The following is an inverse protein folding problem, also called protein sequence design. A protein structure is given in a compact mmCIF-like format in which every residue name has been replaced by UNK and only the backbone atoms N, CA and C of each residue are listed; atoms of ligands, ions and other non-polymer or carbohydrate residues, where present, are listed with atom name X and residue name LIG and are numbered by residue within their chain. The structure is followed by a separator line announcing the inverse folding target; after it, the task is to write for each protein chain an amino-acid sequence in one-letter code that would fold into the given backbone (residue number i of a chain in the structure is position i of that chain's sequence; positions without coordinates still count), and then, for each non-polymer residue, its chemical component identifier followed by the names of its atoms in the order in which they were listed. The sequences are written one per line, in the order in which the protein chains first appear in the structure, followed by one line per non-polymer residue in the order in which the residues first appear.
data_IF_440602775705
#
_entry.id   IF_440602775705
#
_cell.length_a   1.000
_cell.length_b   1.000
_cell.length_c   1.000
_cell.angle_alpha   90.00
_cell.angle_beta   90.00
_cell.angle_gamma   90.00
#
_symmetry.space_group_name_H-M   'P 1'
#
loop_
_entity.id
_entity.type
_entity.pdbx_description
1 polymer ?
#
# COMPACT_ATOMS: atom_id res chain seq x y z
N UNK A 1 8.42 -9.89 8.30
CA UNK A 1 6.80 -10.49 8.90
C UNK A 1 6.49 -9.30 9.79
N UNK A 2 5.31 -8.85 9.66
CA UNK A 2 5.00 -7.67 10.95
C UNK A 2 4.85 -8.31 12.56
N UNK A 3 4.12 -7.94 12.98
CA UNK A 3 4.17 -8.32 14.49
C UNK A 3 2.90 -9.67 14.57
N UNK A 4 3.34 -10.48 15.32
CA UNK A 4 2.76 -12.10 14.99
C UNK A 4 1.63 -11.87 15.73
N UNK A 5 1.24 -11.08 16.51
CA UNK A 5 -0.08 -10.97 17.29
C UNK A 5 -0.88 -9.71 17.10
N UNK A 6 -0.44 -8.98 15.65
CA UNK A 6 -0.89 -7.43 15.47
C UNK A 6 -2.42 -7.02 14.58
N UNK A 7 -2.74 -8.64 14.21
CA UNK A 7 -3.95 -8.59 13.54
C UNK A 7 -4.74 -8.78 14.87
N UNK A 8 -4.69 -9.24 15.90
CA UNK A 8 -5.50 -9.12 17.34
C UNK A 8 -5.34 -8.01 17.89
N UNK A 9 -4.26 -7.66 17.74
CA UNK A 9 -3.88 -6.08 18.62
C UNK A 9 -4.98 -4.85 18.03
N UNK A 10 -4.30 -4.55 16.58
CA UNK A 10 -4.83 -3.60 15.49
C UNK A 10 -6.12 -3.66 14.66
N UNK A 11 -7.03 -3.13 15.35
CA UNK A 11 -8.33 -2.93 14.18
C UNK A 11 -7.81 -2.37 12.93
N UNK A 12 -8.90 -3.38 11.56
CA UNK A 12 -8.46 -2.09 10.12
C UNK A 12 -8.82 -1.37 9.92
N UNK A 13 -8.57 -0.33 9.83
CA UNK A 13 -8.22 1.59 9.45
C UNK A 13 -8.97 1.01 7.80
N UNK A 14 -10.40 2.11 7.86
CA UNK A 14 -10.51 2.45 6.33
C UNK A 14 -10.16 3.93 6.04
N UNK A 15 -9.74 4.16 5.03
CA UNK A 15 -9.36 5.10 4.31
C UNK A 15 -10.17 6.00 4.66
N UNK A 16 -9.83 7.18 5.07
CA UNK A 16 -11.04 8.00 6.08
C UNK A 16 -11.41 9.07 4.45
N UNK A 17 -12.48 9.82 4.66
CA UNK A 17 -12.81 11.26 3.29
C UNK A 17 -12.97 12.17 4.06
N UNK A 18 -12.74 12.99 3.19
CA UNK A 18 -12.28 14.82 4.16
C UNK A 18 -14.37 14.72 4.51
N UNK A 19 -14.74 16.01 5.28
CA UNK A 19 -15.88 16.12 5.51
C UNK A 19 -16.64 16.72 3.97
N UNK A 20 -18.14 16.36 3.75
CA UNK A 20 -18.94 15.98 2.92
C UNK A 20 -18.85 17.98 2.62
N UNK A 21 -18.92 18.90 3.78
CA UNK A 21 -18.48 20.33 3.14
C UNK A 21 -17.77 20.72 2.69
N UNK A 22 -16.46 20.09 2.93
CA UNK A 22 -15.15 20.64 2.51
C UNK A 22 -15.06 20.28 0.64
N UNK A 23 -15.32 19.05 0.66
CA UNK A 23 -15.08 18.10 -0.43
C UNK A 23 -16.20 19.12 -1.79
N UNK A 24 -17.41 19.66 -1.29
CA UNK A 24 -17.93 20.63 -1.99
C UNK A 24 -17.02 21.60 -2.59
N UNK A 25 -16.12 22.27 -2.13
CA UNK A 25 -15.80 23.56 -2.02
C UNK A 25 -14.54 23.77 -3.17
N UNK A 26 -14.18 22.31 -3.31
CA UNK A 26 -12.70 22.32 -4.42
C UNK A 26 -13.00 21.00 -5.47
N UNK A 27 -12.07 20.97 -6.75
CA UNK A 27 -11.79 19.67 -7.23
C UNK A 27 -10.77 19.07 -7.03
N UNK A 28 -10.07 19.00 -5.37
CA UNK A 28 -8.94 18.15 -5.39
C UNK A 28 -9.30 16.75 -4.76
N UNK A 29 -8.41 15.60 -4.30
CA UNK A 29 -8.17 14.82 -3.44
C UNK A 29 -9.36 14.73 -2.66
N UNK A 30 -9.99 14.02 -1.90
CA UNK A 30 -10.73 14.21 -0.57
C UNK A 30 -10.18 12.77 0.16
N UNK A 31 -9.70 11.87 -0.55
CA UNK A 31 -9.06 11.01 0.80
C UNK A 31 -8.40 10.89 1.14
N UNK A 32 -8.37 11.22 2.66
CA UNK A 32 -7.07 10.97 3.26
C UNK A 32 -6.35 9.86 3.60
N UNK A 33 -4.65 9.47 3.28
CA UNK A 33 -4.02 8.55 3.45
C UNK A 33 -3.67 8.40 4.87
N UNK A 34 -3.45 7.69 5.24
CA UNK A 34 -3.03 6.67 6.61
C UNK A 34 -2.19 7.50 7.08
N UNK A 35 -2.12 8.22 8.65
CA UNK A 35 -0.89 8.71 8.75
C UNK A 35 0.58 7.64 8.98
N UNK A 36 1.79 7.63 9.31
CA UNK A 36 3.03 7.27 9.47
C UNK A 36 2.44 5.81 10.76
N UNK A 37 1.64 6.59 11.48
CA UNK A 37 1.60 5.74 12.68
C UNK A 37 0.35 4.45 12.27
N UNK A 38 -0.55 5.33 12.13
CA UNK A 38 -1.52 4.39 11.64
C UNK A 38 -1.28 2.90 10.25
N UNK A 39 -0.59 4.00 9.26
CA UNK A 39 -0.06 3.00 8.18
C UNK A 39 1.16 2.02 8.90
N UNK A 40 1.93 1.89 10.08
CA UNK A 40 2.65 1.06 10.45
C UNK A 40 1.92 -0.01 11.03
N UNK A 41 0.77 0.32 12.04
CA UNK A 41 -0.03 -0.70 12.94
C UNK A 41 -1.08 -1.46 11.74
N UNK A 42 -1.17 -0.95 10.50
CA UNK A 42 -2.44 -1.56 9.53
C UNK A 42 -1.01 -2.72 9.11
N UNK A 43 0.61 -2.18 8.68
CA UNK A 43 1.78 -3.22 7.95
C UNK A 43 1.75 -4.27 9.42
N UNK A 44 1.60 -3.95 10.89
CA UNK A 44 1.73 -5.00 11.93
C UNK A 44 0.85 -6.24 11.34
N UNK A 45 -0.57 -5.42 10.82
CA UNK A 45 -1.40 -6.81 10.85
C UNK A 45 -1.50 -8.04 9.86
N UNK A 46 -0.14 -7.23 9.37
CA UNK A 46 -0.28 -8.45 8.34
C UNK A 46 0.51 -10.03 9.08
N UNK A 47 0.17 -11.23 8.86
CA UNK A 47 0.62 -12.33 9.29
C UNK A 47 1.40 -13.20 8.56
N UNK A 48 2.23 -12.53 7.32
CA UNK A 48 3.15 -13.09 6.24
C UNK A 48 3.19 -14.52 6.12
N UNK A 49 2.17 -14.55 5.54
CA UNK A 49 1.67 -15.98 5.58
C UNK A 49 2.65 -16.57 4.57
N UNK A 50 3.48 -18.19 4.52
CA UNK A 50 4.12 -18.62 3.57
C UNK A 50 3.50 -18.62 2.77
N UNK A 51 2.18 -18.88 2.10
CA UNK A 51 1.50 -18.67 0.81
C UNK A 51 1.00 -17.61 1.07
N UNK A 52 1.17 -16.30 0.57
CA UNK A 52 0.27 -15.35 0.43
C UNK A 52 -0.32 -15.24 -0.98
N UNK A 53 -1.92 -15.98 -0.64
CA UNK A 53 -2.86 -15.50 -1.45
C UNK A 53 -3.00 -13.82 -1.64
N UNK A 54 -2.57 -13.04 -1.26
CA UNK A 54 -2.54 -11.40 -1.56
C UNK A 54 -2.21 -11.52 -2.61
N UNK A 55 -0.79 -11.97 -2.59
CA UNK A 55 0.00 -11.55 -3.70
C UNK A 55 -0.26 -12.38 -5.07
N UNK A 56 -1.29 -13.48 -4.99
CA UNK A 56 -1.31 -14.41 -6.07
C UNK A 56 -2.96 -13.84 -6.55
N UNK A 57 -3.90 -13.12 -5.71
CA UNK A 57 -5.06 -12.49 -5.81
C UNK A 57 -4.59 -10.84 -6.47
N UNK A 58 -3.65 -10.71 -6.72
CA UNK A 58 -2.83 -9.02 -7.11
C UNK A 58 -2.60 -9.41 -8.49
N UNK A 59 -3.14 -8.85 -9.91
CA UNK A 59 -2.93 -9.03 -11.20
C UNK A 59 -1.68 -8.73 -11.52
N UNK A 60 -0.82 -8.27 -10.82
CA UNK A 60 0.53 -7.61 -11.14
C UNK A 60 1.32 -8.18 -10.11
N UNK A 61 1.18 -9.46 -9.20
CA UNK A 61 2.06 -10.47 -8.10
C UNK A 61 2.76 -9.48 -7.31
N UNK A 62 2.27 -8.22 -6.85
CA UNK A 62 2.75 -7.39 -5.93
C UNK A 62 3.26 -8.63 -4.50
N UNK A 63 4.49 -7.93 -4.09
CA UNK A 63 5.13 -8.60 -3.14
C UNK A 63 4.45 -7.87 -1.53
N UNK A 64 3.42 -7.87 -1.55
CA UNK A 64 2.70 -7.22 -0.08
C UNK A 64 3.17 -7.88 1.17
N UNK A 65 3.56 -9.26 1.52
CA UNK A 65 4.03 -9.18 2.99
C UNK A 65 5.56 -8.41 3.21
N UNK A 66 6.26 -8.45 2.35
CA UNK A 66 7.35 -8.06 2.18
C UNK A 66 7.26 -6.30 2.54
N UNK A 67 6.52 -5.53 1.39
CA UNK A 67 6.00 -4.48 1.72
C UNK A 67 5.55 -3.94 3.28
N UNK A 68 4.41 -4.47 3.53
CA UNK A 68 3.76 -4.49 5.36
C UNK A 68 4.50 -4.65 6.07
N UNK A 69 5.44 -5.56 6.07
CA UNK A 69 6.74 -5.54 7.35
C UNK A 69 8.12 -3.92 7.25
N UNK A 70 8.09 -3.85 5.77
CA UNK A 70 8.99 -3.20 5.80
C UNK A 70 8.37 -1.49 6.49
N UNK A 71 6.94 -1.50 6.17
CA UNK A 71 6.12 -0.51 6.37
C UNK A 71 5.92 -0.22 8.19
N UNK A 72 5.98 -1.69 8.72
CA UNK A 72 5.57 -2.09 10.35
C UNK A 72 6.88 -1.39 10.83
N UNK A 73 8.43 -1.44 10.14
CA UNK A 73 9.33 -1.19 10.60
C UNK A 73 9.97 0.59 10.44
N UNK A 74 9.12 0.87 9.63
CA UNK A 74 9.45 2.09 9.17
C UNK A 74 10.31 2.59 7.96
N UNK A 75 10.93 1.32 7.60
CA UNK A 75 11.46 1.00 6.39
C UNK A 75 11.25 1.57 4.98
N UNK A 76 10.44 2.84 5.17
CA UNK A 76 9.47 3.56 3.71
C UNK A 76 10.29 3.57 2.51
N UNK A 77 11.98 3.62 2.45
CA UNK A 77 12.31 3.92 1.30
C UNK A 77 12.55 2.29 1.01
N UNK A 78 12.85 1.37 1.56
CA UNK A 78 12.70 -0.06 1.01
C UNK A 78 11.45 -0.55 0.41
N UNK A 79 10.24 -0.38 1.39
CA UNK A 79 9.19 -0.40 0.95
C UNK A 79 8.58 -0.01 -0.59
N UNK A 80 8.89 1.46 -1.00
CA UNK A 80 8.67 1.51 -1.88
C UNK A 80 9.71 0.95 -3.47
N UNK A 81 11.13 0.71 -2.67
CA UNK A 81 11.72 -0.30 -3.93
C UNK A 81 10.65 -1.68 -4.40
N UNK A 82 10.14 -2.50 -3.17
CA UNK A 82 9.84 -3.38 -3.20
C UNK A 82 8.37 -3.15 -3.71
N UNK A 83 7.51 -2.15 -3.78
CA UNK A 83 6.73 -1.86 -4.82
C UNK A 83 6.80 -1.70 -6.24
N UNK A 84 7.73 -0.72 -6.35
CA UNK A 84 7.62 -0.40 -6.95
C UNK A 84 8.81 -1.65 -8.39
N UNK A 85 9.15 -2.71 -7.84
CA UNK A 85 9.89 -3.55 -8.47
C UNK A 85 8.85 -4.36 -9.32
N UNK A 86 7.21 -4.28 -8.79
CA UNK A 86 6.10 -5.23 -9.93
C UNK A 86 5.06 -4.32 -9.89
N UNK A 87 4.94 -2.80 -9.27
CA UNK A 87 4.09 -2.02 -9.55
C UNK A 87 4.38 -0.44 -10.02
N UNK A 88 4.36 -0.26 -11.33
CA UNK A 88 5.00 1.32 -11.70
C UNK A 88 4.02 2.50 -11.17
N UNK A 89 2.95 1.97 -11.12
CA UNK A 89 1.92 3.14 -10.59
C UNK A 89 1.19 2.88 -9.89
N UNK A 90 1.43 2.98 -7.70
CA UNK A 90 1.20 2.95 -7.20
C UNK A 90 0.15 3.86 -6.84
N UNK A 91 0.33 5.45 -6.91
CA UNK A 91 -0.34 6.09 -7.28
C UNK A 91 -1.61 6.14 -7.65
N UNK A 92 -1.87 5.17 -8.96
CA UNK A 92 -3.10 4.98 -9.15
C UNK A 92 -3.76 3.80 -8.77
N UNK A 93 -3.01 2.65 -8.33
CA UNK A 93 -3.28 1.74 -7.58
C UNK A 93 -3.98 1.50 -6.02
N UNK A 94 -3.36 2.64 -5.43
CA UNK A 94 -3.37 2.69 -4.17
C UNK A 94 -4.78 3.70 -4.38
N UNK A 95 -5.11 4.22 -4.93
CA UNK A 95 -6.74 5.14 -4.83
C UNK A 95 -7.70 4.06 -5.69
N UNK A 96 -7.19 4.03 -6.95
CA UNK A 96 -8.74 3.21 -7.72
C UNK A 96 -9.07 1.52 -7.63
N UNK A 97 -7.50 0.83 -7.58
CA UNK A 97 -7.73 -0.46 -7.27
C UNK A 97 -9.02 -1.00 -6.52
N UNK A 98 -9.84 -1.68 -7.04
CA UNK A 98 -10.72 -2.70 -6.26
C UNK A 98 -10.21 -3.69 -4.93
N UNK A 99 -8.85 -3.68 -5.15
CA UNK A 99 -8.36 -4.63 -3.96
C UNK A 99 -8.62 -6.00 -3.93
N UNK A 100 -8.42 -6.82 -4.94
CA UNK A 100 -8.57 -8.17 -5.06
C UNK A 100 -7.49 -9.33 -4.01
N UNK A 101 -6.70 -8.43 -3.70
CA UNK A 101 -5.65 -8.72 -2.99
C UNK A 101 -6.08 -8.59 -1.55
N UNK A 102 -6.88 -7.94 -0.92
CA UNK A 102 -7.49 -8.12 0.25
C UNK A 102 -8.55 -9.13 0.27
N UNK A 103 -9.34 -8.81 -0.87
CA UNK A 103 -10.30 -10.40 -1.02
C UNK A 103 -9.72 -11.54 -0.64
N UNK A 104 -8.61 -11.52 -1.20
CA UNK A 104 -7.72 -12.84 -1.25
C UNK A 104 -7.01 -13.41 -0.08
N UNK A 105 -6.70 -12.47 1.02
CA UNK A 105 -6.72 -12.11 2.28
C UNK A 105 -6.45 -13.05 3.49
N UNK A 106 -5.57 -14.51 3.90
CA UNK A 106 -6.57 -15.17 4.36
C UNK A 106 -6.84 -14.57 5.75
N UNK A 107 -6.66 -13.61 6.36
CA UNK A 107 -6.91 -12.80 7.55
C UNK A 107 -8.64 -12.46 7.09
N UNK A 108 -8.55 -12.47 6.13
CA UNK A 108 -10.34 -11.97 5.39
C UNK A 108 -11.57 -13.14 5.87
N UNK A 109 -11.15 -14.47 6.01
CA UNK A 109 -11.72 -15.67 6.15
C UNK A 109 -12.62 -15.26 7.60
N UNK A 110 -11.67 -14.66 8.93
CA UNK A 110 -12.61 -14.90 10.21
C UNK A 110 -12.17 -13.34 11.21
N UNK A 111 -11.37 -12.39 10.19
CA UNK A 111 -11.72 -10.71 10.63
C UNK A 111 -11.36 -10.06 9.41
N UNK A 112 -11.23 -8.98 9.70
CA UNK A 112 -11.00 -8.38 8.59
C UNK A 112 -9.81 -7.72 7.75
N UNK A 113 -9.59 -8.10 6.56
CA UNK A 113 -8.18 -7.89 6.20
C UNK A 113 -7.54 -6.62 5.93
N UNK A 114 -6.35 -7.58 6.17
CA UNK A 114 -5.16 -5.48 6.03
C UNK A 114 -5.17 -5.00 5.08
N UNK A 115 -5.99 -4.07 5.45
CA UNK A 115 -5.69 -3.09 4.57
C UNK A 115 -4.73 -2.72 3.35
N UNK A 116 -4.52 -3.53 2.27
CA UNK A 116 -3.49 -3.53 1.26
C UNK A 116 -2.94 -2.36 0.46
N UNK A 117 -4.50 -1.92 0.01
CA UNK A 117 -4.42 -0.45 -1.10
C UNK A 117 -3.99 0.55 0.23
N UNK A 118 -4.45 0.52 1.00
CA UNK A 118 -4.32 1.90 1.81
C UNK A 118 -2.75 2.58 2.35
N UNK A 119 -2.19 0.61 2.40
CA UNK A 119 -0.99 0.80 2.91
C UNK A 119 0.22 1.42 1.69
N UNK A 120 -0.37 0.63 0.29
CA UNK A 120 -0.16 1.07 -0.77
C UNK A 120 0.06 2.41 -0.62
N UNK A 121 -1.39 3.20 -0.62
CA UNK A 121 -1.02 4.16 -1.09
C UNK A 121 -0.25 5.49 -0.07
N UNK A 122 -0.10 4.93 1.29
CA UNK A 122 0.49 5.29 1.92
C UNK A 122 2.41 5.40 1.92
N UNK A 123 2.52 4.44 1.12
CA UNK A 123 4.07 3.90 0.86
C UNK A 123 4.54 5.36 -0.56
N UNK A 124 3.52 5.55 -1.07
CA UNK A 124 3.65 6.07 -2.80
C UNK A 124 3.34 7.22 -2.04
N UNK A 125 2.89 7.75 -1.60
CA UNK A 125 2.37 9.52 -1.16
C UNK A 125 3.68 9.49 -0.56
N UNK A 126 4.04 9.29 0.99
CA UNK A 126 5.38 9.50 1.32
C UNK A 126 6.78 9.69 0.26
N UNK A 127 6.90 8.34 -0.35
CA UNK A 127 7.99 8.42 -1.58
C UNK A 127 8.17 9.46 -1.67
N UNK A 128 6.83 10.31 -2.75
CA UNK A 128 6.82 11.51 -3.78
C UNK A 128 7.16 12.38 -2.46
N UNK A 129 6.97 12.87 -0.88
CA UNK A 129 7.08 14.17 -0.41
C UNK A 129 8.58 14.11 -0.59
N UNK A 130 9.24 12.53 0.14
CA UNK A 130 10.67 12.69 0.41
C UNK A 130 11.47 12.88 -0.94
N UNK A 131 10.88 12.89 -2.11
CA UNK A 131 11.39 12.85 -3.33
C UNK A 131 12.50 11.56 -3.86
N UNK A 132 12.09 10.68 -3.56
CA UNK A 132 12.35 9.00 -4.03
C UNK A 132 12.04 9.03 -5.21
N UNK A 133 10.82 9.08 -5.55
CA UNK A 133 10.78 9.31 -6.98
C UNK A 133 11.32 9.73 -8.02
N UNK A 134 11.98 9.27 -9.23
CA UNK A 134 13.10 10.60 -9.99
C UNK A 134 12.41 9.78 -11.06
N UNK A 135 12.60 10.60 -12.21
CA UNK A 135 12.49 10.27 -13.98
C UNK A 135 13.55 8.77 -13.64
N UNK A 136 13.47 8.32 -14.32
CA UNK A 136 14.50 7.01 -14.69
C UNK A 136 14.64 6.91 -16.51
N UNK A 137 15.23 8.34 -17.03
CA UNK A 137 15.30 8.01 -18.62
C UNK A 137 15.94 7.20 -19.14
N UNK A 138 15.74 6.40 -20.11
CA UNK A 138 16.98 5.78 -20.64
C UNK A 138 18.19 6.06 -21.34
N UNK A 139 19.05 5.11 -20.95
CA UNK A 139 20.65 6.18 -21.14
C UNK A 139 20.80 5.52 -22.28
N UNK A 140 20.29 5.04 -23.13
CA UNK A 140 20.89 4.81 -25.16
C UNK A 140 19.66 4.22 -25.33
N UNK A 141 19.01 5.54 -26.51
CA UNK A 141 18.01 5.27 -27.19
C UNK A 141 18.60 4.34 -28.23
N UNK A 142 17.70 3.15 -28.75
CA UNK A 142 17.53 2.17 -29.26
C UNK A 142 17.50 2.24 -31.06
N UNK A 143 16.68 4.02 -31.18
CA UNK A 143 15.93 4.26 -32.36
C UNK A 143 15.09 3.56 -32.98
N UNK A 144 14.57 2.70 -31.96
CA UNK A 144 13.17 2.15 -32.33
C UNK A 144 11.99 3.19 -31.77
N UNK A 145 10.98 3.23 -32.68
CA UNK A 145 9.82 3.91 -32.27
C UNK A 145 8.92 2.83 -31.51
#
# INVERSE_FOLDING_TARGET
MGKPTGFLEFQRLSEAYAPVEERLKHYKEFVATLSDDDASKQGARCMDCGIPFCTNGCPVNNIIPDWNDLVYRGNWKEAIEVLHSTNNFPDFTGRVCPAPCEAACVLNINNDAVGIKSIEHAIVDRAWAEGWIKPQPAKVKTGKK
#
